data_IF_113079986204
#
_entry.id   IF_113079986204
#
_cell.length_a   1.000
_cell.length_b   1.000
_cell.length_c   1.000
_cell.angle_alpha   90.00
_cell.angle_beta   90.00
_cell.angle_gamma   90.00
#
_symmetry.space_group_name_H-M   'P 1'
#
loop_
_entity.id
_entity.type
_entity.pdbx_description
1 polymer ?
#
# COMPACT_ATOMS: atom_id res chain seq x y z
N UNK A 1 -25.68 19.74 -13.42
CA UNK A 1 -24.35 19.60 -13.99
C UNK A 1 -24.46 21.37 -14.61
N UNK A 2 -23.46 21.84 -14.45
CA UNK A 2 -23.25 23.65 -14.90
C UNK A 2 -23.47 23.52 -16.11
N UNK A 3 -24.83 24.10 -16.48
CA UNK A 3 -25.54 24.23 -18.00
C UNK A 3 -24.52 24.18 -18.76
N UNK A 4 -23.52 24.91 -19.24
CA UNK A 4 -22.58 25.19 -19.97
C UNK A 4 -21.15 24.16 -20.08
N UNK A 5 -21.41 23.18 -19.54
CA UNK A 5 -20.00 22.09 -19.69
C UNK A 5 -20.59 20.48 -20.40
N UNK A 6 -20.20 20.64 -21.51
CA UNK A 6 -20.30 19.45 -22.38
C UNK A 6 -19.31 18.32 -21.88
N UNK A 7 -20.40 16.75 -21.70
CA UNK A 7 -19.72 15.80 -20.74
C UNK A 7 -18.70 15.45 -21.84
N UNK A 8 -18.77 15.53 -23.32
CA UNK A 8 -18.05 14.95 -24.19
C UNK A 8 -16.71 15.19 -23.97
N UNK A 9 -16.67 17.30 -23.73
CA UNK A 9 -15.64 18.06 -23.78
C UNK A 9 -14.74 17.61 -22.62
N UNK A 10 -15.43 16.99 -21.65
CA UNK A 10 -14.90 16.60 -20.20
C UNK A 10 -14.31 15.57 -20.24
N UNK A 11 -14.88 14.56 -20.84
CA UNK A 11 -14.13 13.31 -21.10
C UNK A 11 -13.12 13.38 -21.74
N UNK A 12 -13.17 14.15 -22.88
CA UNK A 12 -12.10 14.57 -23.67
C UNK A 12 -10.60 15.56 -23.01
N UNK A 13 -11.43 16.05 -21.93
CA UNK A 13 -10.02 16.67 -20.89
C UNK A 13 -9.58 15.69 -20.37
N UNK A 14 -10.12 14.40 -19.88
CA UNK A 14 -9.80 13.56 -18.79
C UNK A 14 -9.01 12.55 -19.56
N UNK A 15 -8.93 12.70 -20.67
CA UNK A 15 -8.41 11.55 -21.86
C UNK A 15 -6.89 12.07 -21.85
N UNK A 16 -6.83 13.10 -22.33
CA UNK A 16 -5.54 13.84 -22.69
C UNK A 16 -4.93 14.52 -21.91
N UNK A 17 -5.71 14.97 -20.12
CA UNK A 17 -4.93 15.09 -19.33
C UNK A 17 -4.07 13.39 -18.83
N UNK A 18 -5.11 12.28 -18.47
CA UNK A 18 -4.22 11.05 -18.42
C UNK A 18 -2.96 10.70 -19.86
N UNK A 19 -3.66 11.25 -20.73
CA UNK A 19 -1.98 11.13 -21.84
C UNK A 19 -1.10 11.86 -21.37
N UNK A 20 -1.26 13.16 -20.78
CA UNK A 20 0.14 13.94 -20.55
C UNK A 20 0.46 13.09 -19.22
N UNK A 21 -0.03 12.92 -18.15
CA UNK A 21 0.31 12.60 -17.18
C UNK A 21 1.33 11.25 -17.43
N UNK A 22 0.73 10.15 -18.34
CA UNK A 22 1.56 8.97 -19.01
C UNK A 22 2.63 9.50 -19.52
N UNK A 23 2.57 10.92 -20.32
CA UNK A 23 3.69 11.09 -21.40
C UNK A 23 4.67 11.56 -20.52
N UNK A 24 4.47 12.53 -19.01
CA UNK A 24 5.29 13.18 -18.45
C UNK A 24 5.97 12.27 -17.40
N UNK A 25 5.54 11.21 -16.29
CA UNK A 25 6.26 10.38 -16.18
C UNK A 25 7.23 9.40 -16.63
N UNK A 26 6.44 8.84 -17.91
CA UNK A 26 7.79 8.19 -18.62
C UNK A 26 8.37 8.41 -19.23
N UNK A 27 8.63 9.47 -20.25
CA UNK A 27 9.28 10.69 -20.65
C UNK A 27 10.46 11.41 -20.63
N UNK A 28 9.53 12.12 -19.26
CA UNK A 28 10.07 13.63 -19.15
C UNK A 28 11.36 13.71 -17.52
N UNK A 29 11.05 12.60 -17.12
CA UNK A 29 11.50 12.56 -15.76
C UNK A 29 10.77 13.25 -14.58
N UNK A 30 9.89 13.56 -15.29
CA UNK A 30 9.20 14.65 -13.43
C UNK A 30 8.34 13.94 -13.00
N UNK A 31 8.48 14.22 -11.99
CA UNK A 31 7.60 13.60 -10.60
C UNK A 31 6.42 13.77 -10.55
N UNK A 32 5.95 12.39 -9.86
CA UNK A 32 4.56 12.09 -10.25
C UNK A 32 3.73 12.79 -9.86
N UNK A 33 3.75 13.95 -8.68
CA UNK A 33 3.13 14.95 -7.90
C UNK A 33 3.05 16.08 -9.01
N UNK A 34 4.65 16.22 -9.58
CA UNK A 34 4.09 17.35 -10.71
C UNK A 34 3.14 17.27 -11.69
N UNK A 35 3.42 16.23 -12.32
CA UNK A 35 2.48 15.37 -13.37
C UNK A 35 1.24 14.99 -13.40
N UNK A 36 0.64 14.72 -12.05
CA UNK A 36 -0.64 14.91 -11.23
C UNK A 36 -1.07 16.22 -11.55
N UNK A 37 -0.48 17.07 -11.14
CA UNK A 37 -0.80 18.12 -10.73
C UNK A 37 -1.40 19.07 -12.42
N UNK A 38 -0.07 19.28 -13.31
CA UNK A 38 -0.50 19.02 -14.89
C UNK A 38 -1.69 18.99 -15.54
N UNK A 39 -1.44 17.11 -15.07
CA UNK A 39 -2.79 17.01 -15.81
C UNK A 39 -3.96 17.11 -15.43
N UNK A 40 -4.61 17.80 -13.87
CA UNK A 40 -5.48 18.03 -13.09
C UNK A 40 -5.83 19.63 -13.79
N UNK A 41 -4.88 20.26 -13.96
CA UNK A 41 -5.30 21.71 -14.53
C UNK A 41 -5.68 21.38 -16.30
N UNK A 42 -4.67 20.49 -17.23
CA UNK A 42 -5.21 19.66 -18.44
C UNK A 42 -6.91 19.61 -18.28
N UNK A 43 -7.02 18.97 -17.80
CA UNK A 43 -8.38 18.24 -17.43
C UNK A 43 -9.31 19.62 -17.29
N UNK A 44 -9.09 20.34 -16.33
CA UNK A 44 -9.71 21.56 -15.81
C UNK A 44 -10.20 22.29 -17.20
N UNK A 45 -8.94 22.47 -17.68
CA UNK A 45 -9.13 24.07 -18.89
C UNK A 45 -9.62 23.24 -19.94
N UNK A 46 -9.13 21.82 -20.57
CA UNK A 46 -9.94 21.40 -21.81
C UNK A 46 -11.33 20.71 -21.19
N UNK A 47 -11.44 20.65 -20.49
CA UNK A 47 -12.79 20.36 -20.04
C UNK A 47 -13.46 21.56 -19.69
N UNK A 48 -13.21 22.66 -20.02
CA UNK A 48 -14.08 24.10 -19.73
C UNK A 48 -14.40 24.66 -18.24
N UNK A 49 -13.55 24.07 -17.57
CA UNK A 49 -13.70 24.69 -16.25
C UNK A 49 -13.53 26.03 -15.85
N UNK A 50 -14.21 27.18 -15.14
CA UNK A 50 -13.25 28.22 -15.08
C UNK A 50 -11.73 28.07 -14.34
N UNK A 51 -10.93 29.81 -15.33
CA UNK A 51 -10.27 29.32 -14.67
C UNK A 51 -9.77 30.03 -13.70
N UNK A 52 -10.37 31.06 -12.97
CA UNK A 52 -10.67 31.61 -12.10
C UNK A 52 -12.00 31.46 -10.83
N UNK A 53 -11.67 31.70 -9.63
CA UNK A 53 -13.33 31.70 -8.90
C UNK A 53 -14.39 32.17 -9.60
N UNK A 54 -15.30 31.54 -10.21
CA UNK A 54 -16.39 31.72 -10.63
C UNK A 54 -17.31 31.95 -9.70
N UNK A 55 -18.45 32.54 -9.22
CA UNK A 55 -19.79 32.15 -8.43
C UNK A 55 -21.08 32.00 -9.00
N UNK A 56 -21.77 30.99 -9.21
CA UNK A 56 -22.93 30.38 -9.99
C UNK A 56 -24.39 31.39 -9.44
N UNK A 57 -25.48 31.88 -10.11
CA UNK A 57 -26.50 31.45 -9.29
C UNK A 57 -27.50 30.71 -8.12
N UNK A 58 -26.58 29.52 -8.24
CA UNK A 58 -27.35 28.88 -7.59
C UNK A 58 -26.71 28.98 -5.97
N UNK A 59 -25.23 29.53 -6.15
CA UNK A 59 -25.01 30.09 -4.66
C UNK A 59 -23.39 29.55 -4.39
N UNK A 60 -23.13 28.14 -5.54
CA UNK A 60 -21.80 27.43 -5.42
C UNK A 60 -20.81 28.43 -6.47
N UNK A 61 -19.50 28.19 -5.62
CA UNK A 61 -18.20 28.80 -6.47
C UNK A 61 -17.36 27.71 -6.86
N UNK A 62 -17.25 27.80 -8.18
CA UNK A 62 -16.07 26.93 -9.06
C UNK A 62 -15.24 26.90 -9.34
N UNK A 63 -13.92 26.51 -9.90
CA UNK A 63 -12.60 27.24 -10.51
C UNK A 63 -11.21 26.29 -10.18
N UNK A 64 -10.54 26.21 -11.13
CA UNK A 64 -9.60 25.10 -11.19
C UNK A 64 -8.45 24.97 -10.21
N UNK A 65 -8.00 26.56 -9.89
CA UNK A 65 -7.49 26.31 -8.78
C UNK A 65 -7.86 26.17 -7.13
N UNK A 66 -9.16 26.56 -6.98
CA UNK A 66 -9.57 26.37 -5.98
C UNK A 66 -10.28 24.89 -6.07
N UNK A 67 -10.25 24.34 -6.69
CA UNK A 67 -10.80 22.71 -6.85
C UNK A 67 -9.48 22.00 -6.76
N UNK A 68 -8.44 22.18 -6.71
CA UNK A 68 -7.19 21.65 -7.17
C UNK A 68 -6.76 22.36 -5.19
N UNK A 69 -7.02 23.25 -5.04
CA UNK A 69 -6.52 23.11 -3.65
C UNK A 69 -7.43 22.67 -2.12
N UNK A 70 -8.86 22.64 -2.50
CA UNK A 70 -9.58 22.49 -2.09
C UNK A 70 -9.79 20.70 -1.91
N UNK A 71 -9.21 19.76 -2.96
CA UNK A 71 -8.87 18.44 -3.06
C UNK A 71 -7.72 18.07 -1.96
N UNK A 72 -7.17 18.99 -2.37
CA UNK A 72 -5.36 18.49 -1.84
C UNK A 72 -5.43 18.90 -0.28
N UNK A 73 -6.10 19.67 0.10
CA UNK A 73 -6.05 20.22 1.44
C UNK A 73 -7.20 19.38 2.36
N UNK A 74 -8.26 19.16 1.87
CA UNK A 74 -9.31 18.33 2.33
C UNK A 74 -8.56 16.65 2.13
N UNK A 75 -8.01 16.61 1.42
CA UNK A 75 -7.11 14.96 1.69
C UNK A 75 -6.04 14.87 2.70
N UNK A 76 -5.30 15.62 2.78
CA UNK A 76 -4.15 15.75 4.18
C UNK A 76 -4.99 15.76 4.76
N UNK A 77 -5.76 17.05 5.19
CA UNK A 77 -6.20 17.09 6.83
C UNK A 77 -6.73 15.76 7.16
N UNK A 78 -7.23 15.19 6.41
CA UNK A 78 -7.93 13.73 6.95
C UNK A 78 -6.67 12.68 7.69
N UNK A 79 -5.82 12.75 6.84
CA UNK A 79 -4.89 11.40 6.61
C UNK A 79 -3.31 11.93 7.05
N UNK A 80 -2.88 13.13 6.80
CA UNK A 80 -1.13 13.55 6.56
C UNK A 80 -0.46 13.41 8.08
N UNK A 81 -1.70 13.78 8.94
CA UNK A 81 -1.08 13.45 10.13
C UNK A 81 -0.40 11.78 10.69
N UNK A 82 -1.49 11.37 10.42
CA UNK A 82 -1.23 9.82 10.35
C UNK A 82 -0.14 9.04 9.79
N UNK A 83 -0.55 9.21 8.26
CA UNK A 83 1.03 9.06 7.90
C UNK A 83 2.22 9.32 7.65
N UNK A 84 2.32 11.02 8.99
CA UNK A 84 3.58 11.48 9.47
C UNK A 84 3.98 10.21 10.53
N UNK A 85 2.85 10.12 11.37
CA UNK A 85 3.04 9.17 12.51
C UNK A 85 3.68 7.61 12.27
N UNK A 86 3.05 6.93 10.80
CA UNK A 86 2.61 6.09 10.63
C UNK A 86 4.43 5.48 10.24
N UNK A 87 5.06 6.47 8.97
CA UNK A 87 6.75 6.65 8.52
C UNK A 87 7.45 6.46 9.76
N UNK A 88 7.04 7.64 10.72
CA UNK A 88 8.14 7.49 11.97
C UNK A 88 8.51 6.34 12.71
N UNK A 89 7.22 5.51 13.14
CA UNK A 89 6.79 4.53 13.58
C UNK A 89 7.77 3.26 12.96
N UNK A 90 7.53 3.37 11.52
CA UNK A 90 8.27 2.49 10.91
C UNK A 90 9.87 2.22 10.60
N UNK A 91 10.41 3.57 10.66
CA UNK A 91 11.78 3.68 11.19
C UNK A 91 12.16 3.56 12.37
N UNK A 92 11.40 3.50 13.59
CA UNK A 92 11.90 3.42 14.67
C UNK A 92 12.03 2.05 14.90
N UNK A 93 10.93 1.13 13.83
CA UNK A 93 11.05 -0.55 13.79
C UNK A 93 12.29 -1.09 13.44
N UNK A 94 13.03 -0.27 12.29
CA UNK A 94 13.72 -0.71 11.28
C UNK A 94 15.00 -0.18 12.07
N UNK A 95 15.35 0.39 13.10
CA UNK A 95 16.76 1.02 13.20
C UNK A 95 16.47 0.36 15.36
N UNK A 96 15.61 -0.38 15.41
CA UNK A 96 15.54 -0.60 16.99
C UNK A 96 15.72 -2.21 17.53
N UNK A 97 15.60 -3.08 15.48
CA UNK A 97 15.97 -4.67 15.29
C UNK A 97 13.89 -5.26 15.72
N UNK A 98 13.44 -4.73 15.91
CA UNK A 98 11.98 -5.19 16.19
C UNK A 98 11.34 -5.59 15.21
N UNK A 99 11.38 -5.19 13.64
CA UNK A 99 11.44 -6.39 12.66
C UNK A 99 12.13 -7.66 13.01
N UNK A 100 13.57 -7.83 13.34
CA UNK A 100 14.03 -8.70 13.03
C UNK A 100 13.77 -9.53 14.37
N UNK A 101 13.51 -9.17 15.44
CA UNK A 101 12.60 -9.84 16.72
C UNK A 101 11.04 -10.16 16.01
N UNK A 102 10.38 -10.02 15.52
CA UNK A 102 9.19 -10.39 15.02
C UNK A 102 9.28 -11.60 13.94
N UNK A 103 10.56 -11.24 12.88
CA UNK A 103 10.75 -12.88 11.77
C UNK A 103 11.06 -13.49 12.79
N UNK A 104 11.97 -14.08 14.11
CA UNK A 104 12.17 -14.77 14.76
C UNK A 104 11.38 -15.22 15.70
N UNK A 105 10.46 -14.57 16.03
CA UNK A 105 9.39 -15.09 16.81
C UNK A 105 8.41 -15.70 16.33
N UNK A 106 7.84 -15.10 15.01
CA UNK A 106 7.15 -16.39 13.81
C UNK A 106 7.96 -17.06 13.63
N UNK A 107 8.84 -17.46 13.37
CA UNK A 107 9.66 -18.74 12.65
C UNK A 107 9.96 -19.48 13.90
N UNK A 108 9.90 -18.89 15.36
CA UNK A 108 10.19 -20.28 16.34
C UNK A 108 8.72 -20.94 16.32
N UNK A 109 7.41 -19.76 16.10
CA UNK A 109 6.08 -20.55 16.61
C UNK A 109 5.77 -21.25 15.13
N UNK A 110 6.11 -20.84 14.06
CA UNK A 110 5.95 -22.05 12.91
C UNK A 110 6.01 -23.75 12.80
N UNK A 111 7.76 -23.41 13.72
CA UNK A 111 8.23 -24.33 13.84
C UNK A 111 9.44 -24.96 12.13
N UNK A 112 9.57 -26.07 12.04
CA UNK A 112 10.43 -26.95 10.85
C UNK A 112 9.88 -26.72 9.93
N UNK A 113 10.03 -26.88 8.52
CA UNK A 113 8.99 -27.16 7.30
C UNK A 113 8.18 -25.98 6.80
N UNK A 114 7.78 -24.93 7.66
CA UNK A 114 7.22 -23.93 7.38
C UNK A 114 7.69 -22.73 7.54
N UNK A 115 8.84 -22.64 6.52
CA UNK A 115 9.82 -21.24 6.59
C UNK A 115 9.20 -20.36 5.63
N UNK A 116 8.86 -20.73 4.75
CA UNK A 116 7.78 -19.90 3.63
C UNK A 116 6.55 -19.16 4.34
N UNK A 117 5.96 -19.97 5.36
CA UNK A 117 4.53 -19.56 6.05
C UNK A 117 5.59 -18.55 7.13
N UNK A 118 6.54 -18.71 8.18
CA UNK A 118 7.26 -17.91 8.51
C UNK A 118 7.21 -16.50 7.89
N UNK A 119 8.05 -16.50 6.82
CA UNK A 119 8.59 -15.45 6.27
C UNK A 119 7.76 -14.65 5.61
N UNK A 120 6.34 -15.29 4.85
CA UNK A 120 4.93 -14.44 4.48
C UNK A 120 4.43 -13.90 6.05
N UNK A 121 4.44 -14.75 6.82
CA UNK A 121 3.75 -13.51 7.85
C UNK A 121 4.55 -12.56 8.47
N UNK A 122 5.81 -12.94 8.84
CA UNK A 122 7.12 -11.80 9.04
C UNK A 122 6.42 -10.28 8.32
N UNK A 123 6.75 -10.71 6.74
CA UNK A 123 6.11 -9.81 6.11
C UNK A 123 5.28 -8.93 6.35
N UNK A 124 3.99 -9.43 6.48
CA UNK A 124 2.67 -9.07 6.89
C UNK A 124 2.64 -8.08 8.19
N UNK A 125 3.62 -8.75 9.00
CA UNK A 125 3.02 -8.09 10.30
C UNK A 125 4.34 -6.82 10.34
N UNK A 126 5.26 -7.51 9.42
CA UNK A 126 6.33 -6.57 9.13
C UNK A 126 6.07 -5.20 8.65
N UNK A 127 5.12 -5.18 7.19
CA UNK A 127 4.93 -4.09 6.87
C UNK A 127 3.50 -3.08 7.32
N UNK A 128 3.44 -3.86 8.27
CA UNK A 128 2.50 -2.83 9.00
C UNK A 128 2.62 -1.36 8.86
N UNK A 129 3.80 -0.95 9.26
CA UNK A 129 5.08 0.15 10.19
C UNK A 129 5.76 0.29 9.15
N UNK A 130 5.99 -0.02 8.17
CA UNK A 130 6.90 -0.48 7.72
C UNK A 130 7.54 -0.39 5.93
N UNK A 131 8.11 0.39 4.91
CA UNK A 131 8.01 0.36 3.76
C UNK A 131 7.75 -1.03 3.57
N UNK A 132 7.80 -2.11 2.52
CA UNK A 132 8.36 -2.89 2.00
C UNK A 132 9.63 -2.96 1.58
N UNK A 133 10.30 -2.26 0.36
CA UNK A 133 11.27 -2.33 0.52
C UNK A 133 12.64 -2.22 1.90
N UNK A 134 12.23 -1.67 2.61
CA UNK A 134 13.05 -1.15 3.88
C UNK A 134 12.46 -3.11 4.80
N UNK A 135 11.60 -2.90 5.20
CA UNK A 135 10.88 -4.58 5.68
C UNK A 135 11.89 -5.71 5.24
N UNK A 136 12.12 -5.58 3.75
CA UNK A 136 12.56 -6.45 2.72
C UNK A 136 14.15 -6.82 3.24
N UNK A 137 14.81 -5.21 3.25
CA UNK A 137 16.28 -5.43 3.61
C UNK A 137 16.57 -5.63 4.84
N UNK A 138 15.95 -5.31 6.00
CA UNK A 138 15.97 -6.02 7.22
C UNK A 138 15.95 -7.20 7.69
N UNK A 139 14.63 -7.45 7.11
CA UNK A 139 14.14 -9.39 7.52
C UNK A 139 15.32 -10.30 6.43
N UNK A 140 15.85 -9.67 5.43
CA UNK A 140 16.42 -10.60 4.25
C UNK A 140 17.70 -11.63 4.84
N UNK A 141 18.27 -11.02 5.49
CA UNK A 141 19.28 -11.40 5.96
C UNK A 141 19.13 -12.93 6.73
N UNK A 142 17.86 -12.65 7.49
CA UNK A 142 16.89 -14.00 8.43
C UNK A 142 16.83 -14.44 7.66
N UNK A 143 15.83 -14.08 6.28
CA UNK A 143 15.43 -15.36 5.58
C UNK A 143 16.48 -16.26 4.87
N UNK A 144 17.97 -15.11 4.68
CA UNK A 144 18.80 -16.16 4.04
C UNK A 144 19.48 -17.42 4.91
N UNK A 145 19.74 -16.48 6.22
CA UNK A 145 20.36 -17.49 7.81
C UNK A 145 19.76 -18.94 7.63
N UNK A 146 18.44 -18.74 7.78
CA UNK A 146 17.14 -19.89 7.27
C UNK A 146 17.98 -20.82 6.23
N UNK A 147 17.48 -20.07 5.04
CA UNK A 147 18.04 -20.46 3.59
C UNK A 147 19.39 -21.81 3.78
N UNK A 148 20.27 -21.40 4.47
CA UNK A 148 21.39 -22.00 4.87
C UNK A 148 20.84 -22.90 5.37
N UNK A 149 20.46 -22.34 6.68
CA UNK A 149 20.53 -23.66 8.13
C UNK A 149 19.99 -25.41 7.54
N UNK A 150 18.78 -25.00 7.09
CA UNK A 150 17.95 -25.54 6.38
C UNK A 150 18.50 -26.29 4.67
N UNK A 151 19.21 -25.62 4.36
CA UNK A 151 19.73 -26.16 2.54
C UNK A 151 18.56 -25.66 1.53
N UNK A 152 18.03 -24.84 1.97
CA UNK A 152 16.23 -25.18 0.97
C UNK A 152 16.79 -23.66 0.23
N UNK A 153 16.05 -23.11 -1.02
CA UNK A 153 15.92 -22.15 -1.77
C UNK A 153 15.77 -21.05 -0.99
N UNK A 154 16.79 -19.97 -0.91
CA UNK A 154 16.14 -18.60 -0.46
C UNK A 154 15.21 -17.80 -0.85
N UNK A 155 15.39 -17.94 -2.87
CA UNK A 155 14.58 -17.37 -3.65
C UNK A 155 13.22 -17.65 -3.15
N UNK A 156 12.68 -19.16 -2.71
CA UNK A 156 11.35 -19.83 -2.59
C UNK A 156 11.26 -18.49 -0.75
N UNK A 157 11.97 -18.96 0.28
CA UNK A 157 11.80 -17.95 1.20
C UNK A 157 11.73 -16.31 1.31
N UNK A 158 12.38 -15.80 -0.09
CA UNK A 158 12.81 -14.37 0.18
C UNK A 158 11.72 -14.00 -0.57
N UNK A 159 11.13 -14.52 -1.76
CA UNK A 159 9.78 -14.73 -2.31
C UNK A 159 8.59 -14.90 -1.55
N UNK A 160 8.40 -15.21 -0.57
CA UNK A 160 7.63 -15.32 0.02
C UNK A 160 7.08 -14.31 1.28
N UNK A 161 8.30 -13.67 2.00
CA UNK A 161 8.51 -12.88 2.54
C UNK A 161 8.28 -11.19 1.97
N UNK A 162 8.82 -11.50 1.00
CA UNK A 162 8.63 -10.16 -0.09
C UNK A 162 7.14 -10.19 -0.19
N UNK A 163 6.51 -11.06 -0.64
CA UNK A 163 4.62 -11.03 -0.97
C UNK A 163 3.99 -11.11 0.19
N UNK A 164 4.40 -11.48 1.44
CA UNK A 164 3.73 -10.62 2.33
C UNK A 164 3.47 -9.37 2.81
N UNK A 165 5.08 -9.00 2.63
CA UNK A 165 5.67 -7.21 2.93
C UNK A 165 4.56 -6.13 1.58
N UNK A 166 4.36 -6.79 0.61
CA UNK A 166 3.63 -5.85 -0.53
C UNK A 166 2.31 -6.25 -0.52
N UNK A 167 1.73 -7.38 -0.16
CA UNK A 167 0.23 -7.63 0.09
C UNK A 167 0.08 -6.37 1.57
N UNK A 168 0.78 -6.59 2.35
CA UNK A 168 -0.14 -5.75 3.50
C UNK A 168 0.51 -4.60 3.68
N UNK A 169 1.38 -3.67 2.70
CA UNK A 169 1.39 -2.05 2.22
C UNK A 169 0.60 -1.92 1.39
N UNK A 170 0.44 -2.67 0.51
CA UNK A 170 -1.02 -2.45 -0.47
C UNK A 170 -2.24 -2.46 -0.14
N UNK A 171 -2.64 -2.99 1.29
CA UNK A 171 -3.92 -3.74 1.38
C UNK A 171 -4.21 -2.90 3.20
N UNK A 172 -3.39 -3.14 3.62
CA UNK A 172 -3.37 -2.62 5.42
C UNK A 172 -3.31 -1.12 6.10
N UNK A 173 -3.50 -0.12 6.05
CA UNK A 173 -3.50 0.66 7.00
C UNK A 173 -2.77 0.40 8.74
N UNK A 174 -1.95 1.27 8.78
CA UNK A 174 -1.88 2.63 8.54
C UNK A 174 -0.49 2.88 7.28
N UNK A 175 -0.25 2.02 6.60
CA UNK A 175 0.30 2.35 5.34
C UNK A 175 0.07 3.51 4.36
N UNK A 176 1.33 4.19 3.85
CA UNK A 176 0.05 5.35 3.36
C UNK A 176 -0.34 5.09 1.97
N UNK A 177 -0.45 4.05 1.27
CA UNK A 177 -0.95 3.99 0.26
C UNK A 177 -2.82 3.63 0.33
N UNK A 178 -2.23 2.51 0.98
CA UNK A 178 -4.03 2.59 1.65
C UNK A 178 -4.77 3.42 2.22
N UNK A 179 -4.28 3.56 3.11
CA UNK A 179 -4.74 4.92 4.08
C UNK A 179 -4.79 6.22 3.40
N UNK A 180 -4.21 6.58 2.17
CA UNK A 180 -4.53 7.52 1.13
C UNK A 180 -5.88 7.62 0.07
N UNK A 181 -5.91 6.14 -0.25
CA UNK A 181 -7.15 5.38 -0.82
C UNK A 181 -8.35 5.49 0.12
N UNK A 182 -8.42 5.21 1.36
CA UNK A 182 -9.45 5.16 2.21
C UNK A 182 -9.67 6.69 2.48
N UNK A 183 -8.87 7.36 2.71
CA UNK A 183 -9.16 9.00 2.88
C UNK A 183 -9.87 9.40 1.62
N UNK A 184 -9.62 9.37 0.24
CA UNK A 184 -10.19 10.03 -1.27
C UNK A 184 -11.56 9.12 -1.16
N UNK A 185 -11.63 7.90 -0.94
CA UNK A 185 -12.79 7.45 -0.80
C UNK A 185 -13.71 7.69 0.48
N UNK A 186 -13.33 8.37 1.43
CA UNK A 186 -14.10 8.68 2.75
C UNK A 186 -14.88 7.45 3.84
N UNK A 187 -13.76 6.83 3.44
CA UNK A 187 -14.19 4.98 4.39
C UNK A 187 -13.81 5.33 5.55
N UNK A 188 -14.22 4.43 6.29
CA UNK A 188 -13.31 4.37 7.78
C UNK A 188 -12.55 2.97 7.63
N UNK A 189 -11.54 3.49 8.46
CA UNK A 189 -9.80 3.29 8.44
C UNK A 189 -10.60 1.98 9.44
N UNK A 190 -10.39 2.01 10.45
CA UNK A 190 -11.12 0.39 10.95
C UNK A 190 -11.67 -0.79 10.14
N UNK A 191 -12.45 -0.23 9.42
CA UNK A 191 -13.42 -1.46 8.53
C UNK A 191 -12.64 -1.82 7.46
N UNK A 192 -11.74 -0.48 7.02
CA UNK A 192 -10.76 -0.98 6.22
C UNK A 192 -9.25 -1.97 6.51
N UNK A 193 -8.88 -1.14 7.88
CA UNK A 193 -7.75 -2.38 8.30
C UNK A 193 -8.68 -4.13 8.10
N UNK A 194 -9.92 -3.92 8.74
CA UNK A 194 -10.53 -5.68 9.00
C UNK A 194 -10.59 -5.99 7.50
N UNK A 195 -11.24 -5.39 6.54
CA UNK A 195 -11.26 -6.26 5.44
C UNK A 195 -10.21 -6.21 4.96
N UNK A 196 -9.23 -5.15 4.60
CA UNK A 196 -7.84 -5.59 4.70
C UNK A 196 -6.73 -6.45 4.72
N UNK A 197 -6.97 -7.28 6.06
CA UNK A 197 -6.45 -8.18 6.63
C UNK A 197 -7.34 -9.43 6.28
N UNK A 198 -8.60 -9.57 6.12
CA UNK A 198 -9.38 -10.50 5.73
C UNK A 198 -8.98 -10.99 4.36
N UNK A 199 -9.10 -9.92 3.01
CA UNK A 199 -8.55 -10.09 2.01
C UNK A 199 -6.93 -10.41 1.87
N UNK A 200 -5.81 -10.32 2.56
CA UNK A 200 -4.81 -10.22 2.87
C UNK A 200 -4.07 -11.57 2.89
N UNK A 201 -5.33 -12.35 3.57
CA UNK A 201 -5.26 -14.05 4.04
C UNK A 201 -4.88 -14.69 2.38
N UNK A 202 -5.84 -14.57 2.00
CA UNK A 202 -6.13 -15.55 0.43
C UNK A 202 -4.86 -15.49 -0.24
N UNK A 203 -4.62 -13.87 -0.59
CA UNK A 203 -3.22 -13.61 -1.46
C UNK A 203 -1.95 -14.65 -0.98
N UNK A 204 -1.96 -14.03 0.23
CA UNK A 204 -1.06 -14.83 0.86
C UNK A 204 -0.71 -16.18 1.17
N UNK A 205 -1.41 -16.61 1.04
CA UNK A 205 -2.24 -18.11 0.65
C UNK A 205 -1.58 -18.19 -0.77
N UNK A 206 -1.59 -17.85 -1.52
CA UNK A 206 -1.73 -17.88 -2.97
C UNK A 206 -0.23 -17.91 -3.06
N UNK A 207 0.51 -16.82 -2.78
CA UNK A 207 2.01 -16.52 -2.86
C UNK A 207 2.72 -17.37 -2.42
N UNK A 208 2.76 -17.97 -1.04
CA UNK A 208 3.06 -19.00 -0.12
C UNK A 208 2.94 -20.12 -1.07
N UNK A 209 1.96 -20.55 -1.68
CA UNK A 209 1.56 -21.53 -2.73
C UNK A 209 1.99 -21.90 -3.64
N UNK A 210 2.56 -20.81 -4.45
CA UNK A 210 3.78 -20.03 -5.60
C UNK A 210 5.10 -20.34 -4.98
N UNK A 211 5.78 -19.95 -3.84
CA UNK A 211 6.84 -19.77 -3.47
C UNK A 211 7.33 -21.47 -2.87
N UNK A 212 6.57 -22.13 -2.49
CA UNK A 212 6.79 -23.72 -2.00
C UNK A 212 6.53 -24.75 -3.27
N UNK A 213 5.77 -24.56 -3.93
CA UNK A 213 5.11 -25.20 -5.12
C UNK A 213 6.22 -24.86 -6.21
N UNK A 214 6.29 -23.55 -6.75
CA UNK A 214 7.62 -23.35 -7.93
C UNK A 214 8.58 -22.48 -7.59
N UNK A 215 8.61 -22.05 -7.32
CA UNK A 215 10.12 -21.12 -7.11
C UNK A 215 11.01 -21.87 -6.11
N UNK A 216 10.69 -22.47 -4.75
CA UNK A 216 11.20 -23.76 -3.94
C UNK A 216 12.21 -25.18 -5.13
N UNK A 217 11.91 -25.36 -5.88
CA UNK A 217 11.72 -26.78 -6.51
C UNK A 217 12.22 -26.15 -8.54
N UNK A 218 12.10 -25.21 -8.54
CA UNK A 218 12.44 -24.27 -9.79
C UNK A 218 13.48 -23.39 -9.91
N UNK A 219 13.66 -22.71 -8.86
CA UNK A 219 14.81 -21.74 -8.93
C UNK A 219 16.23 -22.16 -7.77
N UNK A 220 17.21 -21.77 -9.40
CA UNK A 220 18.72 -22.18 -8.63
C UNK A 220 19.14 -21.58 -7.19
N UNK A 221 19.77 -22.13 -6.43
CA UNK A 221 20.62 -21.53 -5.13
C UNK A 221 21.69 -20.66 -5.15
N UNK A 222 22.56 -19.41 -4.16
CA UNK A 222 22.68 -18.43 -5.20
C UNK A 222 24.19 -18.95 -3.35
N UNK A 223 25.14 -19.20 -3.99
CA UNK A 223 27.06 -19.09 -2.97
C UNK A 223 26.80 -17.84 -2.46
N UNK A 224 26.38 -17.84 -1.44
CA UNK A 224 26.49 -16.37 -0.82
C UNK A 224 28.66 -15.81 -0.37
N UNK A 225 29.18 -16.72 -1.07
CA UNK A 225 30.48 -17.03 -0.89
C UNK A 225 31.35 -16.83 -2.54
N UNK A 226 30.67 -16.36 -3.38
CA UNK A 226 31.11 -16.51 -4.73
C UNK A 226 30.41 -16.19 -5.62
N UNK A 227 28.83 -15.96 -4.99
CA UNK A 227 27.81 -15.26 -5.86
C UNK A 227 27.29 -16.32 -6.92
N UNK A 228 28.37 -17.81 -7.06
CA UNK A 228 28.01 -18.59 -8.06
C UNK A 228 26.36 -19.14 -7.57
N UNK A 229 25.81 -20.00 -8.69
CA UNK A 229 23.81 -20.28 -8.89
C UNK A 229 24.41 -21.78 -8.57
N UNK A 230 23.94 -22.49 -7.61
CA UNK A 230 23.91 -23.30 -7.34
C UNK A 230 23.06 -24.54 -7.70
N UNK A 231 22.96 -25.66 -8.30
CA UNK A 231 21.82 -26.75 -8.99
C UNK A 231 21.08 -27.05 -8.02
N UNK A 232 19.69 -26.91 -7.64
CA UNK A 232 19.03 -27.61 -6.42
C UNK A 232 19.37 -28.82 -5.79
N UNK A 233 19.73 -29.48 -7.22
CA UNK A 233 20.50 -31.44 -6.86
C UNK A 233 21.23 -31.25 -6.03
N UNK A 234 22.38 -30.41 -5.92
CA UNK A 234 23.58 -30.54 -5.33
C UNK A 234 23.42 -30.09 -3.77
N UNK A 235 21.75 -29.82 -3.26
CA UNK A 235 21.81 -29.46 -1.99
C UNK A 235 20.70 -30.34 -1.24
N UNK A 236 21.02 -30.96 -0.48
CA UNK A 236 20.00 -31.72 0.51
C UNK A 236 19.60 -31.19 1.88
N UNK A 237 18.56 -30.74 1.54
CA UNK A 237 17.60 -30.34 2.52
C UNK A 237 17.48 -30.71 3.67
N UNK A 238 17.55 -29.98 4.79
CA UNK A 238 18.00 -30.84 5.90
C UNK A 238 16.84 -29.95 6.69
N UNK A 239 15.19 -30.67 7.09
CA UNK A 239 14.53 -30.02 7.90
C UNK A 239 14.38 -30.11 8.81
N UNK A 240 15.39 -30.61 9.79
CA UNK A 240 15.77 -30.76 11.04
C UNK A 240 17.08 -29.55 11.55
N UNK A 241 17.76 -28.81 10.47
CA UNK A 241 18.72 -28.29 10.95
C UNK A 241 18.45 -27.31 11.99
N UNK A 242 19.14 -27.32 13.29
CA UNK A 242 19.02 -25.80 14.16
C UNK A 242 19.27 -24.59 13.94
N UNK A 243 18.54 -23.34 13.81
CA UNK A 243 18.19 -22.51 13.35
C UNK A 243 18.84 -21.39 14.51
N UNK A 244 20.00 -20.99 14.11
CA UNK A 244 20.64 -20.43 15.65
C UNK A 244 20.80 -18.90 15.56
N UNK A 245 19.68 -18.32 15.34
CA UNK A 245 19.94 -16.41 14.97
C UNK A 245 20.61 -16.07 15.92
N UNK A 246 21.29 -14.98 16.26
CA UNK A 246 21.87 -14.22 17.32
C UNK A 246 20.67 -13.24 17.51
N UNK A 247 20.59 -13.45 18.97
CA UNK A 247 19.27 -12.61 19.75
C UNK A 247 19.89 -11.67 20.60
N UNK A 248 20.93 -11.32 20.54
CA UNK A 248 21.72 -10.25 21.48
C UNK A 248 21.23 -8.97 20.86
N UNK A 249 20.61 -8.34 21.55
CA UNK A 249 20.98 -6.89 21.45
C UNK A 249 19.31 -6.60 21.16
N UNK A 250 18.38 -7.71 20.51
CA UNK A 250 17.12 -7.08 19.85
C UNK A 250 16.50 -7.18 21.19
N UNK A 251 15.05 -5.93 20.94
CA UNK A 251 14.25 -5.91 21.95
C UNK A 251 13.26 -7.63 22.16
N UNK A 252 12.20 -6.82 23.66
CA UNK A 252 11.83 -8.03 23.69
C UNK A 252 10.45 -8.04 22.70
N UNK A 253 9.88 -9.51 22.79
CA UNK A 253 8.80 -9.94 21.97
C UNK A 253 7.38 -9.03 22.49
N UNK A 254 7.34 -8.72 23.43
CA UNK A 254 6.04 -7.43 24.20
C UNK A 254 6.13 -6.64 23.16
N UNK A 255 7.93 -5.78 23.29
CA UNK A 255 8.25 -4.53 23.43
C UNK A 255 7.98 -4.19 21.76
N UNK A 256 8.51 -5.18 20.65
CA UNK A 256 8.42 -5.31 19.66
C UNK A 256 6.93 -5.49 18.98
N UNK A 257 5.79 -6.06 19.49
CA UNK A 257 5.01 -5.79 19.05
C UNK A 257 4.08 -5.26 19.34
N UNK A 258 3.60 -4.49 20.62
CA UNK A 258 2.90 -4.02 21.44
C UNK A 258 2.56 -2.28 20.58
N UNK A 259 4.02 -1.77 20.46
CA UNK A 259 3.38 -0.50 19.59
C UNK A 259 2.52 -0.58 18.19
N UNK A 260 2.90 -1.58 17.61
CA UNK A 260 1.96 -1.94 16.16
C UNK A 260 -0.08 -2.45 16.47
N UNK A 261 0.26 -3.64 17.56
CA UNK A 261 -0.89 -4.15 17.86
C UNK A 261 -2.19 -2.66 18.75
N UNK A 262 -1.52 -2.43 19.38
CA UNK A 262 -1.92 -0.96 20.55
C UNK A 262 -2.87 -0.07 19.42
N UNK A 263 -2.18 0.10 18.58
CA UNK A 263 -2.98 1.49 17.64
C UNK A 263 -4.25 0.60 16.86
N UNK A 264 -3.91 -0.81 16.01
CA UNK A 264 -4.84 -1.59 15.93
C UNK A 264 -5.97 -1.64 16.75
N UNK A 265 -5.90 -1.87 17.84
CA UNK A 265 -6.32 -2.62 18.76
C UNK A 265 -7.50 -1.26 19.25
N UNK A 266 -7.10 -0.45 19.28
CA UNK A 266 -7.83 0.68 19.43
C UNK A 266 -8.92 1.58 18.81
N UNK A 267 -8.39 1.37 17.05
CA UNK A 267 -9.00 1.60 16.03
C UNK A 267 -10.45 0.81 15.87
N UNK A 268 -10.40 -0.87 16.15
CA UNK A 268 -11.19 -1.71 16.21
C UNK A 268 -12.07 -1.18 17.19
N UNK A 269 -11.74 -0.81 18.59
CA UNK A 269 -12.92 -0.84 19.80
C UNK A 269 -13.54 0.40 18.78
N UNK A 270 -12.98 1.62 18.82
CA UNK A 270 -13.28 2.90 18.32
C UNK A 270 -14.74 2.56 16.88
N UNK A 271 -14.13 1.52 16.27
CA UNK A 271 -14.88 1.15 15.07
C UNK A 271 -16.04 0.51 15.44
N UNK A 272 -16.21 -0.45 15.71
CA UNK A 272 -17.35 -1.12 16.95
C UNK A 272 -18.21 -0.76 17.83
N UNK A 273 -17.48 0.54 18.80
CA UNK A 273 -18.01 1.10 19.72
C UNK A 273 -18.92 2.51 18.76
N UNK A 274 -18.71 3.17 17.93
CA UNK A 274 -19.17 3.73 16.81
C UNK A 274 -20.48 3.34 16.28
N UNK A 275 -20.54 2.01 15.59
CA UNK A 275 -20.99 1.26 15.09
C UNK A 275 -22.25 1.09 15.65
N UNK A 276 -22.11 0.50 17.39
CA UNK A 276 -23.45 0.73 18.20
C UNK A 276 -23.33 1.57 18.84
N UNK A 277 -23.08 2.84 18.29
CA UNK A 277 -23.60 3.80 18.48
C UNK A 277 -23.72 4.76 20.08
N UNK A 278 -22.88 4.06 21.15
CA UNK A 278 -22.32 3.88 22.38
C UNK A 278 -21.19 5.10 22.22
N UNK A 279 -21.49 6.13 22.94
CA UNK A 279 -21.10 7.77 22.33
C UNK A 279 -20.87 8.37 23.63
N UNK A 280 -21.70 8.03 25.14
CA UNK A 280 -21.38 8.47 26.29
C UNK A 280 -20.76 7.99 27.45
N UNK A 281 -19.88 9.21 28.04
CA UNK A 281 -19.14 8.44 29.43
C UNK A 281 -18.12 7.70 28.86
N UNK A 282 -17.68 6.46 29.38
CA UNK A 282 -16.22 5.95 29.25
C UNK A 282 -16.40 5.24 27.92
N UNK A 283 -16.92 5.54 27.10
CA UNK A 283 -17.12 4.80 25.77
C UNK A 283 -16.83 5.72 24.63
N UNK A 284 -17.06 6.93 25.16
CA UNK A 284 -16.74 8.58 24.68
C UNK A 284 -15.09 8.07 24.86
N UNK A 285 -14.64 8.15 25.52
CA UNK A 285 -12.93 8.50 25.88
C UNK A 285 -12.46 7.27 25.40
N UNK A 286 -12.87 5.80 24.85
CA UNK A 286 -12.76 4.68 23.92
C UNK A 286 -12.63 4.94 23.02
N UNK A 287 -13.20 5.63 22.62
CA UNK A 287 -13.58 5.79 20.74
C UNK A 287 -12.96 7.55 20.85
N UNK A 288 -12.64 8.07 21.25
CA UNK A 288 -11.25 9.07 21.34
C UNK A 288 -9.57 8.85 21.16
N UNK A 289 -9.55 8.09 22.28
CA UNK A 289 -8.28 6.77 22.21
C UNK A 289 -8.30 5.87 20.93
N UNK A 290 -9.31 5.38 20.58
CA UNK A 290 -9.28 5.06 19.10
C UNK A 290 -8.96 5.81 17.80
N UNK A 291 -9.63 7.17 17.99
CA UNK A 291 -9.44 7.79 16.47
C UNK A 291 -7.98 7.64 15.51
N UNK A 292 -7.90 7.26 14.49
CA UNK A 292 -6.91 6.97 13.89
C UNK A 292 -5.60 8.09 14.29
N UNK A 293 -5.46 8.83 14.70
CA UNK A 293 -4.84 9.90 14.82
C UNK A 293 -3.90 9.47 16.53
N UNK A 294 -5.09 9.54 17.18
CA UNK A 294 -4.99 9.56 18.77
C UNK A 294 -3.75 7.98 18.82
N UNK A 295 -4.40 6.73 18.09
CA UNK A 295 -4.27 5.52 18.33
C UNK A 295 -2.64 5.58 17.77
N UNK A 296 -2.53 5.56 16.20
CA UNK A 296 -1.14 5.80 16.05
C UNK A 296 -0.37 6.65 17.14
N UNK A 297 -0.36 7.53 17.16
CA UNK A 297 0.22 8.45 18.38
C UNK A 297 0.66 7.81 19.06
N UNK A 298 -0.54 7.04 19.81
CA UNK A 298 0.28 6.05 20.94
C UNK A 298 1.20 5.45 20.82
N UNK A 299 0.82 4.54 19.81
CA UNK A 299 1.61 3.63 19.00
C UNK A 299 3.26 4.14 19.06
N UNK A 300 3.39 5.41 18.41
CA UNK A 300 4.71 5.73 18.20
C UNK A 300 5.30 6.01 19.44
N UNK A 301 4.48 6.83 20.15
CA UNK A 301 4.85 6.93 21.61
C UNK A 301 5.29 5.81 22.72
N UNK A 302 4.98 4.80 22.02
CA UNK A 302 5.22 3.48 22.68
C UNK A 302 6.65 3.09 22.20
N UNK A 303 6.66 3.34 20.77
CA UNK A 303 7.78 2.24 20.48
C UNK A 303 9.29 3.52 20.62
N UNK A 304 9.03 4.87 20.95
CA UNK A 304 10.18 5.75 21.53
C UNK A 304 10.29 5.09 22.91
N UNK A 305 9.35 4.87 23.55
CA UNK A 305 9.53 4.99 25.24
C UNK A 305 10.17 3.21 25.47
N UNK A 306 9.80 2.18 24.43
CA UNK A 306 10.21 1.22 24.35
C UNK A 306 11.31 0.53 23.49
N UNK A 307 11.35 0.62 22.63
CA UNK A 307 12.02 0.78 21.40
C UNK A 307 13.69 1.12 21.39
N UNK A 308 13.72 2.76 21.32
CA UNK A 308 14.67 3.28 21.31
C UNK A 308 15.42 3.81 22.77
N UNK A 309 15.23 3.00 23.56
CA UNK A 309 16.45 2.75 24.87
C UNK A 309 18.03 2.22 24.68
N UNK A 310 17.96 1.60 23.84
CA UNK A 310 19.65 1.47 23.29
C UNK A 310 19.84 1.66 21.76
N UNK A 311 19.21 2.74 21.64
CA UNK A 311 19.60 3.47 20.27
C UNK A 311 19.94 5.35 20.77
N UNK A 312 21.20 5.34 20.04
CA UNK A 312 21.89 6.75 20.05
C UNK A 312 20.86 7.78 19.47
N UNK A 313 20.62 9.09 20.61
CA UNK A 313 19.47 10.00 20.34
C UNK A 313 19.69 10.33 18.78
N UNK A 314 21.20 10.81 18.58
CA UNK A 314 21.45 11.70 17.22
C UNK A 314 20.95 10.72 16.34
N UNK A 315 21.08 9.68 16.40
CA UNK A 315 21.11 8.54 14.99
C UNK A 315 19.55 8.11 15.03
N UNK A 316 18.66 8.04 16.13
CA UNK A 316 17.19 8.11 16.40
C UNK A 316 16.34 9.39 15.41
N UNK A 317 16.84 10.91 15.98
CA UNK A 317 16.46 12.25 15.16
C UNK A 317 16.44 11.69 13.57
N UNK A 318 17.97 11.41 13.62
CA UNK A 318 18.61 11.29 12.35
C UNK A 318 17.53 10.37 10.78
N UNK A 319 16.92 9.46 11.85
CA UNK A 319 16.62 7.87 10.83
C UNK A 319 14.67 8.69 11.05
N UNK A 320 14.68 9.39 11.96
CA UNK A 320 12.90 10.04 11.93
C UNK A 320 12.76 10.81 11.04
N UNK A 321 14.01 12.03 10.85
CA UNK A 321 14.18 12.75 9.76
C UNK A 321 13.96 12.09 8.64
N UNK A 322 14.66 11.23 8.10
CA UNK A 322 14.84 10.52 6.91
C UNK A 322 12.99 9.68 6.51
N UNK A 323 12.60 9.51 7.47
CA UNK A 323 11.12 8.98 7.58
C UNK A 323 10.77 9.94 7.34
N UNK A 324 10.63 11.43 7.53
CA UNK A 324 9.58 12.72 7.00
C UNK A 324 9.99 13.12 5.76
N UNK A 325 11.03 12.65 5.04
CA UNK A 325 11.38 13.17 3.85
C UNK A 325 10.43 12.44 3.09
N UNK A 326 10.59 10.91 3.12
CA UNK A 326 9.85 9.96 2.39
C UNK A 326 8.23 10.04 2.66
N UNK A 327 7.76 10.35 3.76
CA UNK A 327 6.58 11.25 3.95
C UNK A 327 6.36 12.45 3.21
N UNK A 328 6.78 13.07 3.18
CA UNK A 328 6.68 14.13 2.40
C UNK A 328 6.38 13.80 1.22
N UNK A 329 7.11 13.16 0.20
CA UNK A 329 6.82 12.50 -1.13
C UNK A 329 5.67 12.30 -1.19
N UNK A 330 4.96 11.26 -0.24
CA UNK A 330 3.50 10.17 -0.07
C UNK A 330 2.42 11.11 -0.33
N UNK A 331 2.69 12.29 0.73
CA UNK A 331 1.78 13.55 0.88
C UNK A 331 1.40 14.09 0.30
N UNK A 332 2.48 14.83 -1.03
CA UNK A 332 2.50 15.64 -1.93
C UNK A 332 1.68 14.95 -3.14
N UNK A 333 1.94 13.34 -3.22
CA UNK A 333 1.42 12.75 -4.33
C UNK A 333 -0.35 12.40 -3.57
N UNK A 334 -0.36 12.05 -2.35
CA UNK A 334 -1.55 11.78 -2.16
C UNK A 334 -2.76 12.78 -2.26
N UNK A 335 -2.11 14.17 -1.85
CA UNK A 335 -2.77 15.33 -2.10
C UNK A 335 -3.23 15.52 -3.61
N UNK A 336 -2.64 15.32 -4.62
CA UNK A 336 -1.88 15.44 -5.95
C UNK A 336 -3.53 14.75 -6.39
N UNK A 337 -3.65 13.57 -6.05
CA UNK A 337 -4.26 12.74 -6.36
C UNK A 337 -5.87 13.20 -5.68
N UNK A 338 -5.77 13.68 -4.68
CA UNK A 338 -7.02 14.08 -3.88
C UNK A 338 -7.63 15.75 -4.97
N UNK A 339 -6.65 16.41 -5.47
CA UNK A 339 -6.63 17.61 -6.55
C UNK A 339 -7.58 16.76 -7.40
N UNK A 340 -6.97 16.09 -8.04
CA UNK A 340 -7.61 15.29 -9.32
C UNK A 340 -9.03 14.92 -9.16
N UNK A 341 -9.09 14.37 -7.66
CA UNK A 341 -10.83 14.11 -7.88
C UNK A 341 -12.00 14.94 -7.42
N UNK A 342 -11.24 15.85 -7.19
CA UNK A 342 -11.58 16.95 -6.83
C UNK A 342 -12.35 17.92 -7.82
N UNK A 343 -11.03 17.95 -9.35
CA UNK A 343 -11.88 18.56 -10.22
C UNK A 343 -12.77 17.61 -11.25
N UNK A 344 -12.61 16.00 -11.18
CA UNK A 344 -13.51 14.89 -11.37
C UNK A 344 -14.95 15.36 -10.42
N UNK A 345 -14.73 15.85 -9.54
CA UNK A 345 -16.18 15.76 -8.84
C UNK A 345 -16.99 17.09 -9.20
N UNK A 346 -15.73 18.12 -9.47
CA UNK A 346 -16.66 19.45 -9.44
C UNK A 346 -17.08 19.86 -11.13
N UNK A 347 -16.30 18.94 -11.61
CA UNK A 347 -16.76 19.05 -12.81
C UNK A 347 -17.75 18.68 -13.72
N UNK A 348 -18.15 17.40 -13.04
CA UNK A 348 -19.32 16.70 -13.10
C UNK A 348 -19.24 15.24 -14.06
N UNK A 349 -17.97 15.52 -14.31
CA UNK A 349 -17.30 14.07 -15.29
C UNK A 349 -17.77 12.92 -14.61
N UNK A 350 -17.72 12.63 -12.98
CA UNK A 350 -18.27 11.41 -12.88
C UNK A 350 -19.26 10.89 -12.47
N UNK A 351 -20.31 11.99 -12.95
CA UNK A 351 -21.87 11.25 -12.99
C UNK A 351 -21.87 11.33 -15.22
N UNK A 352 -21.12 12.06 -15.56
CA UNK A 352 -21.15 11.42 -16.64
C UNK A 352 -20.96 10.26 -17.48
N UNK A 353 -19.59 9.97 -16.35
CA UNK A 353 -19.01 8.79 -17.00
C UNK A 353 -19.66 7.97 -16.25
N UNK A 354 -20.20 7.77 -15.11
CA UNK A 354 -21.40 6.79 -14.36
C UNK A 354 -22.35 6.53 -15.52
N UNK A 355 -23.23 7.40 -15.79
CA UNK A 355 -24.36 7.23 -16.80
C UNK A 355 -24.11 6.26 -18.29
N UNK A 356 -22.82 6.85 -18.66
CA UNK A 356 -22.23 6.46 -19.77
C UNK A 356 -21.77 4.87 -20.06
N UNK A 357 -21.33 4.49 -18.38
CA UNK A 357 -21.15 2.96 -18.02
C UNK A 357 -22.24 1.99 -17.84
N UNK A 358 -23.27 2.42 -17.10
CA UNK A 358 -24.53 2.30 -16.60
C UNK A 358 -25.27 1.40 -18.21
N UNK A 359 -25.44 2.75 -19.14
CA UNK A 359 -25.94 2.44 -19.92
C UNK A 359 -24.93 1.08 -21.31
N UNK A 360 -23.54 1.24 -21.33
CA UNK A 360 -23.25 -0.13 -22.06
C UNK A 360 -22.79 -1.42 -20.97
N UNK A 361 -23.31 -1.54 -19.61
CA UNK A 361 -23.94 -2.19 -19.05
C UNK A 361 -22.39 -2.90 -18.60
N UNK A 362 -21.32 -2.09 -18.41
CA UNK A 362 -19.96 -2.11 -17.77
C UNK A 362 -20.30 -2.17 -16.39
N UNK A 363 -19.47 -3.07 -15.95
CA UNK A 363 -19.76 -3.08 -14.39
C UNK A 363 -18.91 -2.06 -13.61
N UNK A 364 -19.07 -1.46 -13.35
CA UNK A 364 -18.12 0.21 -12.39
C UNK A 364 -17.10 -0.78 -11.71
N UNK A 365 -17.76 -1.75 -10.58
CA UNK A 365 -16.13 -2.01 -9.85
C UNK A 365 -14.60 -2.33 -10.66
N UNK A 366 -15.00 -2.87 -11.86
CA UNK A 366 -14.03 -3.18 -12.39
C UNK A 366 -12.78 -1.69 -13.28
N UNK A 367 -14.08 -0.70 -13.38
CA UNK A 367 -13.00 0.67 -13.31
C UNK A 367 -12.18 1.13 -12.31
N UNK A 368 -11.84 1.28 -10.92
CA UNK A 368 -10.50 1.54 -9.86
C UNK A 368 -9.82 0.08 -10.56
N UNK A 369 -10.08 -0.58 -10.31
CA UNK A 369 -9.02 -1.80 -10.58
C UNK A 369 -8.23 -1.70 -12.10
N UNK A 370 -9.03 -1.66 -13.00
CA UNK A 370 -8.07 -1.61 -13.87
C UNK A 370 -7.69 -0.17 -14.36
N UNK A 371 -7.73 0.89 -14.09
CA UNK A 371 -7.17 1.92 -13.58
C UNK A 371 -5.78 1.95 -12.94
N UNK A 372 -5.83 1.49 -11.67
CA UNK A 372 -4.57 1.28 -10.98
C UNK A 372 -3.78 -0.32 -11.56
N UNK A 373 -4.47 -1.02 -12.33
CA UNK A 373 -3.72 -1.78 -12.90
C UNK A 373 -2.65 -1.19 -13.80
N UNK A 374 -3.32 -0.48 -14.77
CA UNK A 374 -2.41 0.34 -16.18
C UNK A 374 -1.85 1.52 -15.47
N UNK A 375 -1.99 2.23 -14.55
CA UNK A 375 -0.90 3.44 -13.88
C UNK A 375 -0.14 2.92 -12.85
N UNK A 376 -0.13 1.30 -12.28
CA UNK A 376 0.92 0.20 -12.05
C UNK A 376 1.42 0.29 -13.13
N UNK A 377 1.60 -0.56 -14.20
CA UNK A 377 2.35 -1.20 -14.94
C UNK A 377 2.71 0.13 -16.08
N UNK A 378 2.39 0.92 -16.22
CA UNK A 378 2.91 2.27 -16.86
C UNK A 378 4.12 3.03 -15.75
N UNK A 379 3.84 3.08 -14.71
CA UNK A 379 4.72 3.90 -13.76
C UNK A 379 5.33 2.94 -12.78
N UNK A 380 5.06 2.33 -12.11
CA UNK A 380 5.85 1.61 -11.66
C UNK A 380 5.69 1.34 -10.18
N UNK A 381 4.75 2.37 -9.08
CA UNK A 381 5.04 2.76 -7.75
C UNK A 381 3.41 2.00 -7.46
N UNK A 382 3.09 0.88 -6.68
CA UNK A 382 1.93 0.72 -6.20
C UNK A 382 1.25 1.98 -5.46
N UNK A 383 1.89 2.84 -4.64
CA UNK A 383 0.95 3.95 -3.71
C UNK A 383 0.70 5.01 -4.70
N UNK A 384 1.48 5.28 -5.59
CA UNK A 384 0.84 6.15 -6.86
C UNK A 384 -0.25 5.81 -7.60
N UNK A 385 -0.27 4.38 -7.82
CA UNK A 385 -1.11 4.09 -9.11
C UNK A 385 -2.46 3.87 -8.21
N UNK A 386 -2.17 3.33 -7.07
CA UNK A 386 -3.84 3.11 -6.49
C UNK A 386 -4.42 4.69 -6.29
N UNK A 387 -3.57 5.82 -5.45
CA UNK A 387 -3.95 6.54 -5.30
C UNK A 387 -4.51 7.91 -6.33
N UNK A 388 -3.87 7.76 -7.56
CA UNK A 388 -4.37 8.02 -8.54
C UNK A 388 -5.57 7.21 -9.27
N UNK A 389 -5.94 6.03 -9.14
CA UNK A 389 -6.61 5.92 -9.52
C UNK A 389 -8.10 5.77 -8.09
N UNK A 390 -7.68 5.91 -7.05
CA UNK A 390 -8.51 6.67 -6.28
C UNK A 390 -9.15 7.95 -6.56
N UNK A 391 -8.28 8.87 -6.57
CA UNK A 391 -8.60 10.46 -7.15
C UNK A 391 -9.26 10.43 -8.66
N UNK A 392 -9.28 9.37 -9.42
CA UNK A 392 -10.22 9.19 -10.58
C UNK A 392 -11.74 8.60 -10.16
N UNK A 393 -11.84 7.43 -9.68
CA UNK A 393 -12.56 6.62 -9.39
C UNK A 393 -13.82 7.06 -8.40
N UNK A 394 -13.16 7.63 -7.14
CA UNK A 394 -13.64 7.89 -6.24
C UNK A 394 -15.31 8.46 -6.54
N UNK A 395 -15.23 9.52 -6.87
CA UNK A 395 -16.36 10.63 -7.69
C UNK A 395 -16.87 9.96 -8.62
N UNK A 396 -16.22 8.96 -9.86
CA UNK A 396 -17.22 8.73 -10.23
C UNK A 396 -18.06 7.33 -9.76
N UNK A 397 -17.95 6.45 -9.04
CA UNK A 397 -18.35 5.65 -8.38
C UNK A 397 -19.37 6.38 -7.35
N UNK A 398 -19.05 7.30 -6.47
CA UNK A 398 -19.99 8.19 -5.64
C UNK A 398 -21.19 8.94 -6.36
N UNK A 399 -20.99 9.12 -7.65
CA UNK A 399 -22.03 9.73 -8.61
C UNK A 399 -22.74 8.75 -9.13
N UNK A 400 -22.45 7.16 -9.05
CA UNK A 400 -22.96 6.38 -9.79
C UNK A 400 -23.94 5.65 -8.67
N UNK A 401 -23.80 5.71 -7.33
CA UNK A 401 -24.26 5.05 -5.71
C UNK A 401 -23.96 3.72 -6.30
N UNK A 402 -23.93 2.52 -6.96
CA UNK A 402 -24.14 1.83 -7.22
C UNK A 402 -22.82 0.38 -6.59
N UNK A 403 -21.82 0.91 -6.27
CA UNK A 403 -20.74 0.27 -5.88
C UNK A 403 -20.15 0.87 -4.42
N UNK A 404 -20.30 0.09 -3.75
CA UNK A 404 -19.72 0.19 -1.59
C UNK A 404 -18.33 1.01 -2.23
N UNK A 405 -18.46 2.04 -1.63
CA UNK A 405 -17.30 2.74 -1.77
C UNK A 405 -15.57 2.05 -1.00
N UNK A 406 -15.44 1.23 0.23
CA UNK A 406 -14.43 0.59 0.80
C UNK A 406 -14.60 -0.84 -0.84
N UNK A 407 -15.32 -1.14 -1.01
CA UNK A 407 -15.31 -2.08 -2.46
C UNK A 407 -13.99 -1.49 -3.49
N UNK A 408 -14.80 -0.19 -3.85
CA UNK A 408 -13.79 0.70 -5.13
C UNK A 408 -12.79 1.04 -4.64
N UNK A 409 -12.20 1.06 -3.09
CA UNK A 409 -11.38 1.83 -2.82
C UNK A 409 -10.09 0.04 -2.72
N UNK A 410 -10.59 -0.94 -2.06
CA UNK A 410 -10.08 -2.02 -2.43
C UNK A 410 -9.96 -2.62 -3.93
N UNK A 411 -10.39 -1.86 -5.03
CA UNK A 411 -10.39 -2.35 -6.49
C UNK A 411 -9.21 -1.36 -6.63
N UNK A 412 -8.63 -0.21 -5.76
CA UNK A 412 -7.57 0.80 -6.47
C UNK A 412 -6.25 -0.65 -5.96
N UNK A 413 -6.50 -0.61 -4.61
CA UNK A 413 -5.34 -1.31 -3.92
C UNK A 413 -4.85 -2.97 -4.81
N UNK A 414 -5.86 -3.25 -4.80
CA UNK A 414 -5.57 -4.54 -5.49
C UNK A 414 -5.25 -4.60 -6.93
N UNK A 415 -5.44 -3.67 -7.74
CA UNK A 415 -4.69 -3.56 -8.75
C UNK A 415 -3.58 -3.02 -8.96
N UNK A 416 -3.36 -2.11 -7.71
CA UNK A 416 -1.84 -1.57 -7.91
C UNK A 416 -0.55 -2.91 -7.52
N UNK A 417 -1.21 -3.97 -7.39
CA UNK A 417 -0.35 -5.13 -7.36
C UNK A 417 0.28 -5.88 -8.37
N UNK A 418 -0.23 -4.96 -9.78
CA UNK A 418 -0.09 -6.03 -11.10
C UNK A 418 1.64 -6.13 -11.02
N UNK A 419 1.84 -6.95 -12.06
CA UNK A 419 3.10 -7.60 -12.20
C UNK A 419 4.37 -6.41 -11.80
N UNK A 420 4.91 -6.17 -11.44
CA UNK A 420 6.02 -5.72 -10.61
C UNK A 420 7.47 -5.73 -11.74
N UNK A 421 7.76 -4.95 -12.42
CA UNK A 421 9.20 -4.83 -12.99
C UNK A 421 10.13 -4.07 -13.02
N UNK A 422 10.62 -3.78 -14.22
CA UNK A 422 12.55 -2.95 -13.83
C UNK A 422 11.70 -1.35 -13.48
N UNK A 423 10.85 -1.26 -13.89
CA UNK A 423 10.19 0.61 -13.49
C UNK A 423 9.75 0.45 -11.96
N UNK A 424 10.09 -0.71 -11.04
CA UNK A 424 9.51 -0.74 -9.67
C UNK A 424 10.99 -1.06 -9.04
N UNK A 425 11.15 -0.13 -7.88
CA UNK A 425 12.66 -0.18 -7.06
C UNK A 425 12.39 -1.05 -5.68
N UNK A 426 11.27 -1.69 -5.74
CA UNK A 426 10.88 -2.70 -5.05
C UNK A 426 11.55 -4.32 -5.31
N UNK A 427 11.15 -4.01 -7.00
CA UNK A 427 11.45 -5.12 -8.03
C UNK A 427 13.15 -5.51 -8.07
N UNK A 428 14.12 -4.60 -7.98
CA UNK A 428 15.52 -4.61 -7.80
C UNK A 428 15.96 -5.04 -6.69
N UNK A 429 15.30 -4.10 -5.53
CA UNK A 429 15.45 -4.23 -4.15
C UNK A 429 15.44 -6.09 -3.74
N UNK A 430 14.31 -6.69 -4.13
CA UNK A 430 13.85 -8.47 -4.65
C UNK A 430 15.20 -8.92 -4.72
N UNK A 431 14.71 -8.57 -6.27
CA UNK A 431 15.53 -9.46 -6.74
C UNK A 431 17.44 -9.56 -6.60
N UNK A 432 17.91 -8.35 -6.26
CA UNK A 432 19.51 -7.98 -5.98
C UNK A 432 19.74 -8.76 -4.74
N UNK A 433 18.82 -8.83 -3.52
CA UNK A 433 19.02 -9.02 -2.42
C UNK A 433 19.05 -10.61 -2.22
N UNK A 434 18.11 -11.22 -3.31
CA UNK A 434 18.29 -12.99 -3.46
C UNK A 434 19.45 -12.99 -4.33
N UNK A 435 19.95 -12.19 -5.24
CA UNK A 435 20.79 -12.61 -6.54
C UNK A 435 20.78 -13.11 -7.09
N UNK A 436 19.07 -13.06 -7.51
CA UNK A 436 18.60 -13.05 -9.03
C UNK A 436 18.68 -12.09 -10.30
N UNK A 437 19.70 -12.66 -11.06
CA UNK A 437 20.50 -11.96 -11.85
C UNK A 437 20.09 -11.58 -13.00
N UNK A 438 19.66 -12.98 -13.92
CA UNK A 438 18.77 -13.01 -15.24
C UNK A 438 17.29 -12.78 -14.89
N UNK A 439 16.87 -11.09 -15.89
CA UNK A 439 15.80 -10.90 -16.23
C UNK A 439 14.39 -12.07 -16.33
N UNK A 440 14.42 -13.21 -17.50
CA UNK A 440 13.52 -14.20 -16.54
C UNK A 440 12.87 -14.95 -15.22
N UNK A 441 14.56 -14.87 -15.12
CA UNK A 441 14.60 -15.41 -13.42
C UNK A 441 14.11 -13.95 -12.42
N UNK A 442 14.22 -13.36 -12.33
CA UNK A 442 13.53 -11.88 -11.77
C UNK A 442 12.01 -11.97 -12.37
N UNK A 443 11.89 -11.86 -13.76
CA UNK A 443 10.11 -12.11 -13.52
C UNK A 443 9.46 -13.41 -12.67
N UNK A 444 9.58 -14.30 -12.59
CA UNK A 444 9.78 -15.66 -12.37
C UNK A 444 9.56 -15.09 -10.95
N UNK A 445 10.59 -14.55 -10.24
CA UNK A 445 10.84 -14.27 -8.44
C UNK A 445 9.75 -13.45 -7.98
N UNK A 446 9.64 -12.31 -8.53
CA UNK A 446 9.02 -11.05 -8.35
C UNK A 446 7.39 -10.84 -8.80
N UNK A 447 7.84 -10.38 -10.42
CA UNK A 447 7.28 -10.28 -11.24
C UNK A 447 5.47 -11.31 -11.01
N UNK A 448 5.91 -12.45 -11.16
CA UNK A 448 4.61 -13.63 -11.01
C UNK A 448 4.22 -13.23 -9.44
N UNK A 449 4.94 -13.05 -8.89
CA UNK A 449 4.30 -13.32 -7.54
C UNK A 449 3.52 -12.16 -7.07
N UNK A 450 3.55 -11.07 -7.58
CA UNK A 450 3.00 -9.94 -7.51
C UNK A 450 1.67 -9.57 -8.36
N UNK A 451 1.74 -10.68 -9.82
CA UNK A 451 0.69 -10.86 -10.32
C UNK A 451 -0.54 -11.50 -9.73
N UNK A 452 -0.04 -13.08 -9.27
CA UNK A 452 -0.68 -13.44 -8.74
C UNK A 452 -1.32 -13.08 -7.73
N UNK A 453 -1.05 -12.38 -6.74
CA UNK A 453 -1.31 -11.68 -5.43
C UNK A 453 -2.83 -10.60 -6.40
N UNK A 454 -2.27 -9.85 -7.43
CA UNK A 454 -3.14 -9.38 -7.91
C UNK A 454 -4.39 -9.82 -8.83
N UNK A 455 -4.26 -11.07 -8.95
CA UNK A 455 -4.95 -11.78 -9.57
C UNK A 455 -5.97 -12.61 -8.47
N UNK A 456 -5.83 -12.56 -7.53
CA UNK A 456 -6.78 -12.75 -6.41
C UNK A 456 -7.57 -11.61 -5.53
N UNK A 457 -6.99 -10.46 -5.47
CA UNK A 457 -7.13 -9.71 -5.02
C UNK A 457 -8.14 -8.96 -6.08
N UNK A 458 -8.32 -9.14 -7.69
CA UNK A 458 -9.71 -9.14 -8.22
C UNK A 458 -10.41 -10.10 -8.04
N UNK A 459 -10.25 -11.26 -7.91
CA UNK A 459 -11.38 -12.23 -7.81
C UNK A 459 -12.29 -11.85 -6.34
N UNK A 460 -11.15 -11.29 -5.03
CA UNK A 460 -12.09 -11.10 -3.72
C UNK A 460 -12.76 -9.90 -4.10
N UNK A 461 -12.41 -8.63 -4.83
CA UNK A 461 -12.87 -7.49 -5.24
C UNK A 461 -14.58 -8.02 -6.07
N UNK A 462 -14.00 -8.76 -6.75
CA UNK A 462 -15.53 -9.24 -7.72
C UNK A 462 -16.44 -10.01 -6.57
N UNK A 463 -16.34 -10.86 -5.91
CA UNK A 463 -17.27 -11.49 -4.71
C UNK A 463 -17.18 -10.55 -4.24
N UNK A 464 -16.92 -9.48 -3.44
CA UNK A 464 -17.25 -8.50 -1.98
C UNK A 464 -18.07 -7.91 -2.67
N UNK A 465 -18.20 -7.18 -4.23
CA UNK A 465 -19.11 -6.60 -4.91
C UNK A 465 -20.48 -7.17 -5.05
N UNK A 466 -20.67 -8.30 -5.23
CA UNK A 466 -21.78 -9.25 -5.25
C UNK A 466 -22.46 -9.64 -3.79
N UNK A 467 -21.95 -8.87 -2.76
CA UNK A 467 -22.54 -9.00 -1.33
C UNK A 467 -22.42 -8.03 -0.79
N UNK A 468 -21.65 -6.81 -1.17
CA UNK A 468 -22.40 -5.86 -0.26
C UNK A 468 -22.21 -4.29 -1.53
#
# INVERSE_FOLDING_TARGET
>A
MIENLSGNQMLLGLIIGLAVLIFLVLKTKIHAFVALIIATVVIGVIGGMPLVKETFPDGKSLGIIMSITKGFGGTLSGIGIIIGFGVILGKIFEISGAAQRMAITFLNLFGKKREEEAMAITGFFVSIPIFCDSGFIVVSPIAKAIARTVKKSVIGIGAALAGGLVITHSMVPPTPGPLGVAGIFNVDVGQFILIGICMAIPMAIAVILYAKGYLRHKMPFINDEDGSLISIKEFDYNPNAVISLEEKDLPGVFTSFAPLVLPIILILINTVLSALKLKTGFYGVLIFLGQPIIAVGLGLLLAIVTQLRNVDRETALREMEKGMEQAGIILLVTGGGGALGQIIKDSGLGTYIAQGMAHANIPLILLPFLISTGVRFIQGSGTVAMITAAGITAPILAAAGTVNPIVGAFACCGGSLFFSYFNDSFFWVVNRLLGVTQTKDQFRTWSYTTTIAWAVAGAEVLIMNLFM
#
